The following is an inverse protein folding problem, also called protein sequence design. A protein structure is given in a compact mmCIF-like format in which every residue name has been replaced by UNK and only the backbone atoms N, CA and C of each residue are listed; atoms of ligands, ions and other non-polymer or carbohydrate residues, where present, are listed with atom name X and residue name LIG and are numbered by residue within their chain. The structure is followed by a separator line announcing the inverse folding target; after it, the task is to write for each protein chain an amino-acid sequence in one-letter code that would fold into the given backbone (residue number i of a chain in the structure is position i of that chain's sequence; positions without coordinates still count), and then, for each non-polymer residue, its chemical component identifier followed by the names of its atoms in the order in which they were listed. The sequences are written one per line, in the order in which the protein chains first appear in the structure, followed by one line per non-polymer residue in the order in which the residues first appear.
data_IF_378797268598
#
_entry.id   IF_378797268598
#
_cell.length_a   1.000
_cell.length_b   1.000
_cell.length_c   1.000
_cell.angle_alpha   90.00
_cell.angle_beta   90.00
_cell.angle_gamma   90.00
#
_symmetry.space_group_name_H-M   'P 1'
#
loop_
_entity.id
_entity.type
_entity.pdbx_description
1 polymer ?
#
# COMPACT_ATOMS: atom_id res chain seq x y z
N UNK A 1 16.03 40.10 -36.16
CA UNK A 1 16.76 38.94 -35.07
C UNK A 1 15.95 38.05 -34.06
N UNK A 2 15.13 37.21 -34.59
CA UNK A 2 15.27 36.43 -33.14
C UNK A 2 15.84 35.41 -32.69
N UNK A 3 15.85 35.31 -31.07
CA UNK A 3 16.78 33.92 -30.51
C UNK A 3 15.46 33.84 -29.50
N UNK A 4 14.87 33.39 -29.63
CA UNK A 4 14.01 31.96 -28.50
C UNK A 4 14.79 31.08 -28.22
N UNK A 5 15.55 31.16 -26.50
CA UNK A 5 16.29 30.09 -26.19
C UNK A 5 15.11 28.86 -25.23
N UNK A 6 14.96 28.59 -26.19
CA UNK A 6 13.85 27.05 -25.85
C UNK A 6 14.79 26.30 -24.52
N UNK A 7 14.56 26.62 -23.31
CA UNK A 7 15.18 25.49 -22.74
C UNK A 7 14.27 24.48 -21.94
N UNK A 8 14.90 23.11 -22.52
CA UNK A 8 13.82 22.19 -22.82
C UNK A 8 13.99 21.18 -21.73
N UNK A 9 12.86 21.32 -20.92
CA UNK A 9 12.71 20.53 -19.72
C UNK A 9 12.87 18.83 -20.16
N UNK A 10 13.61 18.24 -19.55
CA UNK A 10 13.69 16.60 -19.57
C UNK A 10 13.03 16.05 -18.77
N UNK A 11 11.31 16.03 -19.22
CA UNK A 11 10.57 15.38 -18.15
C UNK A 11 11.06 13.95 -18.10
N UNK A 12 11.93 13.40 -17.15
CA UNK A 12 12.04 12.31 -17.17
C UNK A 12 10.95 11.29 -16.64
N UNK A 13 10.84 10.69 -18.04
CA UNK A 13 9.30 9.72 -17.06
C UNK A 13 10.53 8.89 -16.69
N UNK A 14 10.49 8.31 -15.63
CA UNK A 14 10.72 7.57 -14.69
C UNK A 14 9.52 5.74 -15.17
N UNK A 15 10.19 4.92 -16.26
CA UNK A 15 9.20 4.14 -16.20
C UNK A 15 9.93 3.37 -15.29
N UNK A 16 9.00 3.55 -14.13
CA UNK A 16 9.07 2.37 -13.18
C UNK A 16 9.20 0.68 -13.01
N UNK A 17 10.06 0.17 -13.00
CA UNK A 17 10.09 -1.52 -13.64
C UNK A 17 9.84 -2.16 -12.69
N UNK A 18 8.71 -1.58 -11.62
CA UNK A 18 8.07 -2.54 -10.78
C UNK A 18 7.09 -4.05 -11.20
N UNK A 19 7.32 -4.14 -12.59
CA UNK A 19 6.97 -5.18 -13.22
C UNK A 19 8.00 -6.42 -13.59
N UNK A 20 8.98 -5.75 -13.50
CA UNK A 20 10.15 -7.23 -13.74
C UNK A 20 10.60 -7.96 -12.46
N UNK A 21 10.13 -8.18 -11.39
CA UNK A 21 10.54 -8.92 -10.44
C UNK A 21 9.08 -9.47 -10.41
N UNK A 22 8.01 -8.53 -10.04
CA UNK A 22 6.87 -8.95 -9.48
C UNK A 22 5.50 -10.37 -10.21
N UNK A 23 5.29 -11.89 -9.62
CA UNK A 23 4.64 -12.54 -10.42
C UNK A 23 5.97 -13.43 -10.98
N UNK A 24 7.41 -12.94 -10.43
CA UNK A 24 8.36 -13.87 -10.76
C UNK A 24 8.69 -15.19 -10.21
N UNK A 25 9.12 -16.15 -10.86
CA UNK A 25 9.06 -17.42 -10.30
C UNK A 25 7.87 -18.28 -10.28
N UNK A 26 7.33 -19.50 -9.28
CA UNK A 26 6.23 -20.34 -9.42
C UNK A 26 5.02 -19.93 -8.09
N UNK A 27 4.74 -18.72 -8.27
CA UNK A 27 3.98 -18.48 -7.38
C UNK A 27 2.62 -19.75 -7.15
N UNK A 28 2.09 -20.15 -6.10
CA UNK A 28 1.14 -20.90 -5.56
C UNK A 28 -0.16 -20.83 -6.84
N UNK A 29 -0.49 -19.46 -6.43
CA UNK A 29 -1.58 -19.51 -7.58
C UNK A 29 -1.59 -17.63 -8.20
N UNK A 30 -2.43 -17.89 -9.35
CA UNK A 30 -2.17 -16.79 -10.44
C UNK A 30 -3.62 -16.53 -10.66
N UNK A 31 -3.46 -14.97 -11.19
CA UNK A 31 -4.92 -14.33 -11.60
C UNK A 31 -4.73 -13.88 -12.80
N UNK A 32 -4.93 -13.98 -13.67
CA UNK A 32 -4.72 -13.45 -15.10
C UNK A 32 -5.96 -13.20 -15.87
N UNK A 33 -5.67 -12.88 -17.38
CA UNK A 33 -6.83 -12.26 -18.04
C UNK A 33 -7.19 -10.71 -18.06
N UNK A 34 -8.17 -10.75 -18.58
CA UNK A 34 -8.49 -9.10 -18.49
C UNK A 34 -10.30 -9.11 -18.61
N UNK A 35 -10.48 -7.75 -18.35
CA UNK A 35 -12.12 -7.36 -18.31
C UNK A 35 -12.81 -8.23 -19.20
N UNK A 36 -13.74 -8.88 -18.76
CA UNK A 36 -15.04 -9.96 -18.84
C UNK A 36 -14.52 -11.27 -18.97
N UNK A 37 -13.02 -11.15 -18.68
CA UNK A 37 -12.33 -12.86 -18.82
C UNK A 37 -11.18 -12.98 -17.77
N UNK A 38 -11.88 -13.61 -17.12
CA UNK A 38 -10.55 -13.40 -15.68
C UNK A 38 -10.53 -14.71 -15.63
N UNK A 39 -9.31 -15.38 -14.96
CA UNK A 39 -8.91 -16.51 -14.91
C UNK A 39 -8.01 -16.68 -13.42
N UNK A 40 -8.52 -17.71 -12.57
CA UNK A 40 -7.75 -18.11 -11.60
C UNK A 40 -7.08 -19.40 -11.15
N UNK A 41 -6.03 -19.83 -11.01
CA UNK A 41 -5.42 -20.78 -11.15
C UNK A 41 -4.76 -21.16 -9.55
N UNK A 42 -4.79 -22.05 -9.19
CA UNK A 42 -3.59 -22.87 -8.16
C UNK A 42 -2.90 -24.13 -8.54
N UNK A 43 -1.42 -23.70 -9.11
CA UNK A 43 -0.81 -24.94 -9.91
C UNK A 43 -1.82 -24.93 -11.04
N UNK A 44 -1.70 -26.03 -11.61
CA UNK A 44 -2.61 -26.49 -12.60
C UNK A 44 -4.14 -26.48 -12.53
N UNK A 45 -4.19 -25.95 -11.54
CA UNK A 45 -5.99 -25.98 -11.02
C UNK A 45 -6.61 -25.04 -11.41
N UNK A 46 -7.58 -24.83 -12.52
CA UNK A 46 -8.78 -23.39 -12.11
C UNK A 46 -9.08 -23.61 -10.56
N UNK A 47 -9.43 -22.64 -10.28
CA UNK A 47 -10.36 -22.12 -9.15
C UNK A 47 -10.88 -21.39 -9.53
N UNK A 48 -10.97 -20.29 -10.21
CA UNK A 48 -12.12 -19.96 -10.85
C UNK A 48 -11.86 -19.22 -12.67
N UNK A 49 -13.06 -18.98 -12.92
CA UNK A 49 -13.42 -18.82 -14.67
C UNK A 49 -14.06 -18.04 -14.61
N UNK A 50 -14.53 -16.73 -15.36
CA UNK A 50 -15.18 -15.69 -15.68
C UNK A 50 -15.31 -14.34 -15.26
N UNK A 51 -16.27 -13.49 -15.12
CA UNK A 51 -15.99 -11.78 -15.94
C UNK A 51 -15.93 -10.85 -14.66
N UNK A 52 -15.61 -11.48 -13.48
CA UNK A 52 -15.79 -10.73 -12.12
C UNK A 52 -13.95 -10.93 -11.40
N UNK A 53 -13.27 -9.87 -11.80
CA UNK A 53 -11.98 -9.57 -10.98
C UNK A 53 -11.82 -9.87 -9.79
N UNK A 54 -12.62 -9.24 -8.86
CA UNK A 54 -12.65 -9.36 -7.54
C UNK A 54 -12.63 -10.47 -7.16
N UNK A 55 -13.88 -11.70 -7.97
CA UNK A 55 -14.26 -13.27 -7.62
C UNK A 55 -12.80 -13.91 -7.63
N UNK A 56 -12.26 -13.65 -8.92
CA UNK A 56 -10.91 -14.11 -9.34
C UNK A 56 -9.75 -14.12 -8.29
N UNK A 57 -9.52 -13.06 -7.66
CA UNK A 57 -8.39 -12.45 -6.58
C UNK A 57 -9.07 -13.41 -5.84
N UNK A 58 -10.49 -13.16 -5.29
CA UNK A 58 -11.07 -13.98 -3.60
C UNK A 58 -10.41 -15.35 -3.51
N UNK A 59 -10.70 -15.89 -5.12
CA UNK A 59 -10.80 -17.57 -4.89
C UNK A 59 -9.46 -17.58 -4.86
N UNK A 60 -8.66 -16.92 -5.75
CA UNK A 60 -7.37 -17.35 -5.72
C UNK A 60 -6.68 -17.39 -3.92
N UNK A 61 -6.88 -16.15 -3.29
CA UNK A 61 -6.34 -15.93 -2.09
C UNK A 61 -7.06 -17.13 -1.05
N UNK A 62 -8.38 -17.76 -1.48
CA UNK A 62 -8.93 -18.81 -0.83
C UNK A 62 -8.48 -19.71 -1.11
N UNK A 63 -7.79 -20.14 -1.81
CA UNK A 63 -7.30 -21.32 -2.31
C UNK A 63 -6.20 -21.67 -2.14
N UNK A 64 -4.62 -20.42 -1.75
CA UNK A 64 -3.71 -20.94 -0.80
C UNK A 64 -3.70 -20.94 0.69
N UNK A 65 -2.49 -21.26 1.50
CA UNK A 65 -2.14 -21.72 2.18
C UNK A 65 -1.24 -20.63 3.02
N UNK A 66 -1.05 -20.31 4.28
CA UNK A 66 -0.39 -19.56 4.68
C UNK A 66 1.23 -20.24 4.22
N UNK A 67 1.95 -19.34 4.18
CA UNK A 67 3.38 -19.60 3.32
C UNK A 67 3.33 -19.32 2.15
N UNK A 68 2.06 -19.83 0.87
CA UNK A 68 2.01 -19.50 0.04
C UNK A 68 1.56 -18.29 -0.40
N UNK A 69 1.82 -18.40 -2.05
CA UNK A 69 1.94 -16.78 -2.22
C UNK A 69 1.28 -16.70 -3.60
N UNK A 70 0.57 -16.05 -4.02
CA UNK A 70 -0.68 -15.34 -4.66
C UNK A 70 -0.08 -14.34 -5.76
N UNK A 71 0.15 -14.38 -6.51
CA UNK A 71 0.35 -13.24 -8.00
C UNK A 71 -0.78 -13.08 -9.19
N UNK A 72 -1.48 -11.68 -8.97
CA UNK A 72 -2.60 -11.52 -9.45
C UNK A 72 -1.63 -10.43 -10.70
N UNK A 73 -1.83 -10.86 -12.10
CA UNK A 73 -0.94 -10.59 -13.33
C UNK A 73 -2.22 -9.89 -13.75
N UNK A 74 -3.44 -9.74 -13.77
CA UNK A 74 -4.53 -8.90 -14.61
C UNK A 74 -4.82 -7.86 -13.76
N UNK A 75 -5.10 -6.44 -14.75
CA UNK A 75 -5.63 -5.09 -14.21
C UNK A 75 -7.18 -5.54 -14.07
N UNK A 76 -7.52 -4.52 -13.09
CA UNK A 76 -9.16 -4.04 -13.04
C UNK A 76 -9.42 -3.65 -11.88
N UNK A 77 -11.26 -3.60 -12.07
CA UNK A 77 -11.74 -2.50 -11.11
C UNK A 77 -12.35 -3.82 -9.63
N UNK A 78 -12.19 -3.63 -8.60
CA UNK A 78 -13.13 -4.37 -7.36
C UNK A 78 -13.95 -3.68 -7.27
N UNK A 79 -14.25 -2.46 -7.56
CA UNK A 79 -15.55 -1.99 -7.55
C UNK A 79 -15.78 -1.26 -6.04
N UNK A 80 -16.30 -1.65 -5.13
CA UNK A 80 -16.93 -1.35 -3.83
C UNK A 80 -16.22 -2.86 -3.12
N UNK A 81 -15.49 -3.78 -3.48
CA UNK A 81 -15.24 -5.02 -2.83
C UNK A 81 -14.00 -4.71 -2.00
N UNK A 82 -13.73 -5.24 -1.05
CA UNK A 82 -12.68 -5.63 -0.27
C UNK A 82 -11.83 -6.77 -0.61
N UNK A 83 -10.45 -6.60 -0.90
CA UNK A 83 -9.28 -7.96 -0.94
C UNK A 83 -9.07 -7.57 0.58
N UNK A 84 -9.52 -8.89 1.69
CA UNK A 84 -9.01 -9.15 2.66
C UNK A 84 -8.17 -10.46 2.67
N UNK A 85 -6.60 -9.80 3.36
CA UNK A 85 -5.42 -10.96 3.19
C UNK A 85 -5.40 -11.45 5.00
N UNK A 86 -5.79 -12.73 4.78
CA UNK A 86 -5.45 -14.01 5.60
C UNK A 86 -3.90 -13.72 6.24
N UNK A 87 -3.95 -14.01 7.42
CA UNK A 87 -2.21 -14.50 8.32
C UNK A 87 -1.66 -15.53 7.48
N UNK A 88 -0.17 -15.17 6.83
CA UNK A 88 0.69 -16.13 6.57
C UNK A 88 0.67 -15.81 5.39
N UNK A 89 -0.43 -15.25 4.23
CA UNK A 89 -0.28 -15.62 2.86
C UNK A 89 0.72 -13.95 2.24
N UNK A 90 1.35 -14.31 1.13
CA UNK A 90 1.64 -13.35 0.48
C UNK A 90 0.80 -12.96 -0.76
N UNK A 91 0.55 -11.73 -0.82
CA UNK A 91 0.00 -10.73 -2.16
C UNK A 91 0.49 -10.18 -2.88
N UNK A 92 0.61 -10.39 -4.16
CA UNK A 92 1.61 -9.66 -5.01
C UNK A 92 0.56 -9.63 -6.34
N UNK A 93 0.04 -8.02 -6.10
CA UNK A 93 -0.40 -7.15 -7.73
C UNK A 93 -0.14 -6.62 -8.56
N UNK A 94 0.58 -7.80 -9.56
CA UNK A 94 1.14 -7.53 -10.67
C UNK A 94 0.54 -6.55 -11.53
N UNK A 95 -1.10 -6.86 -11.59
CA UNK A 95 -1.56 -5.82 -12.72
C UNK A 95 -2.09 -4.79 -11.37
N UNK A 96 -2.74 -3.61 -12.17
CA UNK A 96 -3.00 -2.56 -11.61
C UNK A 96 -4.52 -3.16 -10.95
N UNK A 97 -5.12 -2.67 -10.12
CA UNK A 97 -6.24 -2.70 -8.88
C UNK A 97 -6.78 -1.23 -8.84
N UNK A 98 -7.94 -1.36 -9.25
CA UNK A 98 -9.01 0.04 -9.57
C UNK A 98 -10.26 0.05 -7.90
N UNK A 99 -9.68 0.67 -7.47
CA UNK A 99 -10.68 0.59 -6.01
C UNK A 99 -11.18 1.69 -6.23
N UNK A 100 -12.51 1.43 -5.89
CA UNK A 100 -13.86 2.21 -5.77
C UNK A 100 -13.94 2.63 -3.92
N UNK A 101 -14.77 3.53 -3.94
CA UNK A 101 -15.15 4.29 -2.68
C UNK A 101 -15.80 3.43 -1.80
N UNK A 102 -15.39 2.88 -0.58
CA UNK A 102 -16.30 2.31 0.78
C UNK A 102 -15.76 2.96 1.56
N UNK A 103 -16.81 3.57 2.79
CA UNK A 103 -16.81 4.41 3.55
C UNK A 103 -15.74 3.72 4.68
N UNK A 104 -14.82 4.26 5.26
CA UNK A 104 -14.53 3.07 6.94
C UNK A 104 -13.75 1.63 6.66
N UNK A 105 -13.53 1.81 5.14
CA UNK A 105 -12.77 0.33 4.61
C UNK A 105 -11.75 0.85 3.26
N UNK A 106 -10.91 -0.12 3.46
CA UNK A 106 -9.79 -0.28 2.60
C UNK A 106 -10.03 -1.07 1.45
N UNK A 107 -9.27 -0.92 0.41
CA UNK A 107 -9.67 -1.13 -1.18
C UNK A 107 -8.61 -2.74 -0.64
N UNK A 108 -7.50 -3.20 -0.14
CA UNK A 108 -6.99 -3.93 0.56
C UNK A 108 -6.70 -3.80 2.23
N UNK A 109 -7.37 -4.95 2.82
CA UNK A 109 -7.31 -4.93 4.21
C UNK A 109 -6.56 -6.22 5.20
N UNK A 110 -5.68 -5.70 5.93
CA UNK A 110 -5.06 -6.95 6.59
C UNK A 110 -5.18 -6.60 8.25
N UNK A 111 -6.53 -7.18 8.25
CA UNK A 111 -7.03 -7.26 9.97
C UNK A 111 -6.86 -8.27 10.95
N UNK A 112 -6.27 -8.03 11.85
CA UNK A 112 -5.65 -9.05 13.28
C UNK A 112 -5.06 -9.88 12.59
N UNK A 113 -4.23 -9.98 11.77
CA UNK A 113 -3.58 -11.19 11.21
C UNK A 113 -1.77 -10.99 11.29
N UNK A 114 -1.06 -12.17 11.21
CA UNK A 114 0.07 -12.38 11.90
C UNK A 114 0.71 -12.84 10.06
N UNK A 115 2.01 -12.13 9.79
CA UNK A 115 3.02 -13.09 8.90
C UNK A 115 2.29 -12.31 7.54
N UNK A 116 1.67 -11.58 7.49
CA UNK A 116 1.16 -11.39 5.79
C UNK A 116 2.37 -10.43 5.48
N UNK A 117 2.47 -10.73 3.98
CA UNK A 117 3.47 -9.90 2.62
C UNK A 117 2.73 -9.73 1.81
N UNK A 118 2.97 -8.33 1.17
CA UNK A 118 2.94 -7.86 -0.04
C UNK A 118 3.84 -7.03 -0.78
N UNK A 119 4.46 -7.68 -1.78
CA UNK A 119 6.11 -7.58 -1.65
C UNK A 119 5.98 -6.58 -2.68
N UNK A 120 4.78 -6.23 -3.51
CA UNK A 120 4.02 -5.77 -5.01
C UNK A 120 2.92 -5.25 -4.85
N UNK A 121 2.26 -4.22 -5.19
CA UNK A 121 0.65 -3.78 -5.35
C UNK A 121 1.10 -2.63 -6.03
N UNK A 122 0.46 -2.01 -7.45
CA UNK A 122 -0.17 -1.08 -7.84
C UNK A 122 -1.58 -1.03 -7.82
N UNK A 123 -1.91 0.36 -7.43
CA UNK A 123 -3.28 0.83 -7.45
C UNK A 123 -3.26 2.11 -7.99
N UNK A 124 -5.15 1.76 -8.50
CA UNK A 124 -5.51 3.53 -8.50
C UNK A 124 -7.12 3.53 -8.00
N UNK A 125 -8.06 4.78 -8.34
CA UNK A 125 -9.01 5.18 -8.14
C UNK A 125 -8.84 5.94 -6.94
N UNK A 126 -10.44 6.09 -6.14
CA UNK A 126 -10.53 7.32 -5.04
C UNK A 126 -11.04 6.30 -4.08
N UNK A 127 -10.51 5.47 -3.53
CA UNK A 127 -11.22 4.56 -2.51
C UNK A 127 -10.79 5.50 -0.59
N UNK A 128 -12.00 5.40 0.05
CA UNK A 128 -11.46 5.71 1.22
C UNK A 128 -10.18 5.27 2.20
N UNK A 129 -10.16 4.27 2.33
CA UNK A 129 -8.19 3.84 2.36
C UNK A 129 -8.00 2.81 1.18
N UNK A 130 -6.66 2.69 0.77
CA UNK A 130 -6.24 2.25 -0.14
C UNK A 130 -5.68 0.91 0.60
N UNK A 131 -5.30 1.37 1.10
CA UNK A 131 -4.63 -0.05 2.09
C UNK A 131 -5.43 0.52 3.73
N UNK A 132 -5.91 -0.81 4.70
CA UNK A 132 -6.19 -0.93 6.03
C UNK A 132 -5.65 -1.52 6.49
N UNK A 133 -4.97 -1.04 7.88
CA UNK A 133 -5.04 -2.27 8.59
C UNK A 133 -4.94 -1.87 9.86
N UNK A 134 -5.14 -2.77 10.93
CA UNK A 134 -4.78 -3.49 12.60
C UNK A 134 -4.48 -4.72 12.92
N UNK A 135 -4.29 -4.83 14.33
CA UNK A 135 -4.13 -5.76 14.96
C UNK A 135 -2.94 -6.48 14.66
N UNK A 136 -1.92 -5.73 13.63
CA UNK A 136 -1.27 -6.87 12.35
C UNK A 136 -0.07 -6.99 13.40
N UNK A 137 0.51 -8.15 13.48
CA UNK A 137 1.64 -8.43 13.64
C UNK A 137 2.65 -9.15 12.37
N UNK A 138 3.86 -8.64 12.06
CA UNK A 138 5.33 -8.68 11.22
C UNK A 138 4.61 -8.80 9.67
N UNK A 139 3.71 -7.65 9.58
CA UNK A 139 3.24 -7.21 8.19
C UNK A 139 4.80 -6.80 7.54
N UNK A 140 4.69 -7.24 6.76
CA UNK A 140 5.64 -6.50 5.17
C UNK A 140 4.98 -6.13 3.82
N UNK A 141 5.35 -5.21 3.48
CA UNK A 141 4.90 -4.12 2.49
C UNK A 141 5.85 -3.74 1.45
N UNK A 142 5.78 -4.47 0.30
CA UNK A 142 7.42 -4.22 -0.51
C UNK A 142 7.24 -2.90 -1.15
N UNK A 143 7.45 -2.97 -2.53
CA UNK A 143 6.90 -2.11 -3.18
C UNK A 143 5.61 -1.55 -3.74
N UNK A 144 5.44 -0.47 -3.05
CA UNK A 144 3.98 -0.03 -3.18
C UNK A 144 3.54 0.75 -4.07
N UNK A 145 3.34 0.71 -4.91
CA UNK A 145 2.58 2.48 -5.86
C UNK A 145 1.25 2.48 -6.04
N UNK A 146 0.80 3.77 -5.74
CA UNK A 146 -0.60 4.22 -5.69
C UNK A 146 -0.26 5.28 -6.28
N UNK A 147 -1.61 5.34 -7.91
CA UNK A 147 -1.41 6.80 -8.50
C UNK A 147 -3.70 6.91 -8.16
N UNK A 148 -3.64 7.53 -6.92
CA UNK A 148 -5.25 7.87 -6.52
C UNK A 148 -5.42 9.17 -6.78
N UNK A 149 -6.87 9.00 -7.33
CA UNK A 149 -7.86 10.54 -7.25
C UNK A 149 -8.35 10.99 -6.18
N UNK A 150 -8.26 10.50 -4.99
CA UNK A 150 -9.20 11.29 -3.24
C UNK A 150 -8.53 10.16 -3.10
N UNK A 151 -8.93 10.03 -1.41
CA UNK A 151 -9.12 8.90 -0.45
C UNK A 151 -7.84 9.26 0.30
N UNK A 152 -7.55 8.67 1.40
CA UNK A 152 -6.13 7.62 1.38
C UNK A 152 -5.69 6.98 1.71
N UNK A 153 -3.98 6.76 1.40
CA UNK A 153 -3.59 5.86 0.83
C UNK A 153 -3.08 4.61 1.62
N UNK A 154 -2.09 4.66 2.67
CA UNK A 154 -2.19 3.53 4.16
C UNK A 154 -2.52 4.21 5.11
N UNK A 155 -3.95 3.29 5.78
CA UNK A 155 -4.01 3.71 7.54
C UNK A 155 -4.16 2.57 8.26
N UNK A 156 -3.15 2.99 9.06
CA UNK A 156 -3.30 2.07 10.32
C UNK A 156 -4.33 3.01 11.30
N UNK A 157 -5.69 1.81 12.15
CA UNK A 157 -6.49 2.08 12.22
C UNK A 157 -5.86 2.57 13.70
N UNK A 158 -6.72 3.93 14.39
CA UNK A 158 -6.12 4.54 15.68
C UNK A 158 -7.08 3.92 16.81
N UNK A 159 -8.61 3.25 16.71
CA UNK A 159 -9.56 2.87 17.76
C UNK A 159 -9.20 1.32 17.87
N UNK A 160 -8.43 0.65 17.33
CA UNK A 160 -8.38 -0.80 16.78
C UNK A 160 -6.98 -1.26 17.61
N UNK A 161 -6.75 -2.53 17.45
CA UNK A 161 -5.94 -3.59 17.95
C UNK A 161 -4.45 -2.53 17.49
N UNK A 162 -3.52 -2.79 18.69
CA UNK A 162 -2.48 -2.12 17.94
C UNK A 162 -1.35 -3.52 17.01
N UNK A 163 -0.48 -2.65 16.44
CA UNK A 163 0.39 -3.61 15.41
C UNK A 163 1.50 -3.25 15.86
N UNK A 164 2.49 -4.53 15.13
CA UNK A 164 3.93 -4.78 15.96
C UNK A 164 4.92 -5.57 14.81
N UNK A 165 5.79 -4.77 14.77
CA UNK A 165 6.70 -5.41 13.78
C UNK A 165 6.32 -5.22 12.33
N UNK A 166 5.97 -3.60 11.77
CA UNK A 166 5.63 -3.90 10.35
C UNK A 166 6.63 -3.18 9.56
N UNK A 167 7.13 -3.65 8.57
CA UNK A 167 8.05 -2.99 7.44
C UNK A 167 7.78 -2.45 6.42
N UNK A 168 8.03 -1.63 5.70
CA UNK A 168 7.78 -0.82 4.57
C UNK A 168 9.14 -0.32 3.92
N UNK A 169 9.37 -1.36 2.69
CA UNK A 169 10.18 -0.31 1.78
C UNK A 169 10.34 0.36 1.49
N UNK A 170 9.31 0.85 -0.21
CA UNK A 170 8.90 1.48 -0.94
C UNK A 170 7.87 1.88 -0.65
N UNK A 171 7.39 2.77 -0.86
CA UNK A 171 5.44 3.35 -0.77
C UNK A 171 5.76 4.89 -1.72
N UNK A 172 4.65 4.16 -2.64
CA UNK A 172 5.26 6.06 -3.37
C UNK A 172 3.53 5.88 -3.96
N UNK A 173 3.00 7.14 -3.43
CA UNK A 173 1.51 7.86 -3.15
C UNK A 173 1.47 9.04 -4.23
N UNK A 174 0.52 9.12 -4.82
CA UNK A 174 0.27 10.14 -6.18
C UNK A 174 -1.42 10.25 -5.89
N UNK A 175 -1.89 11.60 -5.84
CA UNK A 175 -3.13 12.25 -5.82
C UNK A 175 -3.97 11.85 -4.57
N UNK A 176 -3.55 11.33 -3.53
CA UNK A 176 -4.37 11.08 -2.57
C UNK A 176 -5.29 12.47 -1.65
N UNK A 177 -5.90 12.67 -1.31
CA UNK A 177 -6.75 13.60 -1.10
C UNK A 177 -6.72 13.83 0.84
N UNK A 178 -6.05 13.03 1.31
CA UNK A 178 -5.79 12.69 2.50
C UNK A 178 -4.31 12.58 2.63
N UNK A 179 -3.93 12.09 3.53
CA UNK A 179 -2.54 11.29 4.16
C UNK A 179 -1.68 10.32 3.01
N UNK A 180 -0.78 10.51 2.53
CA UNK A 180 -0.49 9.63 2.01
C UNK A 180 -0.43 8.24 2.90
N UNK A 181 1.09 8.50 3.60
CA UNK A 181 0.57 7.22 4.60
C UNK A 181 0.19 7.40 6.44
N UNK A 182 -0.37 7.19 6.99
CA UNK A 182 -0.81 7.37 8.60
C UNK A 182 -0.51 6.13 9.07
N UNK A 183 -0.12 6.39 10.39
CA UNK A 183 0.64 4.91 11.57
C UNK A 183 -0.40 5.60 12.39
N UNK A 184 -1.19 4.25 12.82
CA UNK A 184 -1.38 4.24 14.57
C UNK A 184 -1.00 3.28 15.58
N UNK A 185 -1.12 3.51 16.79
CA UNK A 185 -0.42 2.17 17.75
C UNK A 185 0.84 1.15 17.06
N UNK A 186 1.62 1.40 16.41
CA UNK A 186 2.51 0.41 16.20
C UNK A 186 3.77 0.67 16.77
N UNK A 187 4.42 -0.61 17.42
CA UNK A 187 5.28 -0.98 18.03
C UNK A 187 5.99 -1.55 16.93
N UNK A 188 7.45 -1.33 16.86
CA UNK A 188 8.84 -1.46 15.77
C UNK A 188 7.83 -1.27 14.67
N UNK A 189 8.51 0.04 13.93
CA UNK A 189 8.36 0.15 12.61
C UNK A 189 9.57 0.18 11.88
N UNK A 190 9.71 -0.54 10.63
CA UNK A 190 10.86 0.37 9.85
C UNK A 190 10.21 0.91 8.68
N UNK A 191 10.78 1.62 7.84
CA UNK A 191 10.34 2.33 6.55
C UNK A 191 11.73 2.73 5.61
N UNK A 192 12.29 1.75 5.03
CA UNK A 192 12.98 2.43 4.22
C UNK A 192 12.79 4.24 3.24
N UNK A 193 11.56 4.05 2.60
CA UNK A 193 11.24 5.45 1.84
C UNK A 193 9.69 5.47 1.80
N UNK A 194 9.07 6.92 1.79
CA UNK A 194 7.66 7.31 1.66
C UNK A 194 8.12 8.35 0.59
N UNK A 195 7.32 8.52 -0.69
CA UNK A 195 7.80 8.97 -1.76
C UNK A 195 5.71 9.77 -1.88
N UNK A 196 5.77 10.99 -2.03
CA UNK A 196 3.94 11.33 -1.71
C UNK A 196 4.28 12.81 -2.42
N UNK A 197 3.17 12.11 -3.65
CA UNK A 197 3.25 13.52 -4.21
C UNK A 197 1.54 13.76 -4.97
N UNK A 198 1.32 15.54 -4.86
CA UNK A 198 -0.23 15.98 -4.53
C UNK A 198 -0.99 15.06 -4.07
N UNK A 199 -0.68 15.03 -2.46
CA UNK A 199 -1.42 14.55 -1.48
C UNK A 199 -1.08 15.88 -0.21
N UNK A 200 -3.21 15.69 -0.17
CA UNK A 200 -4.05 16.92 0.52
C UNK A 200 -3.20 16.98 1.79
N UNK A 201 -2.90 16.18 2.44
CA UNK A 201 -2.31 16.53 4.01
C UNK A 201 -1.02 15.63 3.88
N UNK A 202 -0.79 15.16 5.06
CA UNK A 202 1.08 14.49 5.59
C UNK A 202 0.92 13.54 4.52
N UNK A 203 2.29 13.35 4.19
CA UNK A 203 3.15 12.57 3.01
C UNK A 203 3.17 10.89 4.16
N UNK A 204 4.13 11.36 5.33
CA UNK A 204 3.91 10.37 6.30
C UNK A 204 3.47 11.26 7.91
N UNK A 205 2.81 10.57 8.22
CA UNK A 205 1.95 11.22 9.26
C UNK A 205 2.28 9.83 10.81
N UNK A 206 3.22 9.90 11.39
CA UNK A 206 3.67 9.23 13.11
C UNK A 206 2.38 8.92 13.94
N UNK A 207 1.83 8.18 14.36
CA UNK A 207 1.09 8.62 15.69
C UNK A 207 1.12 7.67 16.35
N UNK A 208 1.14 7.46 17.54
CA UNK A 208 1.33 6.67 18.99
C UNK A 208 2.57 5.55 18.65
N UNK A 209 3.19 5.45 18.06
CA UNK A 209 4.00 5.09 17.14
C UNK A 209 5.31 5.08 17.97
N UNK A 210 6.00 3.61 18.27
CA UNK A 210 7.38 3.41 19.55
C UNK A 210 8.19 2.46 18.91
N UNK A 211 9.47 2.73 18.61
CA UNK A 211 10.66 2.07 18.55
C UNK A 211 10.57 1.87 16.53
N UNK A 212 10.65 2.99 16.03
CA UNK A 212 10.54 3.21 14.42
C UNK A 212 11.84 3.46 14.09
N UNK A 213 12.23 3.62 12.88
CA UNK A 213 13.32 3.58 12.08
C UNK A 213 12.46 4.37 10.89
N UNK A 214 12.64 5.48 10.35
CA UNK A 214 12.25 5.52 8.97
C UNK A 214 13.43 5.98 8.37
N UNK A 215 14.06 5.64 6.93
CA UNK A 215 14.70 6.48 5.98
C UNK A 215 14.34 7.59 5.25
N UNK A 216 13.85 7.73 4.07
CA UNK A 216 13.50 8.51 3.23
C UNK A 216 12.12 9.07 3.44
N UNK A 217 11.73 10.62 3.57
CA UNK A 217 10.15 11.01 3.25
C UNK A 217 11.09 11.88 2.11
N UNK A 218 10.14 12.06 1.20
CA UNK A 218 10.87 12.68 0.12
C UNK A 218 8.68 13.20 -0.37
N UNK A 219 8.66 14.35 -0.49
CA UNK A 219 7.31 15.18 -0.80
C UNK A 219 7.25 16.32 -1.20
N UNK A 220 6.67 16.10 -2.82
CA UNK A 220 6.56 17.42 -3.71
C UNK A 220 4.61 17.67 -3.71
N UNK A 221 4.57 19.12 -3.40
CA UNK A 221 2.81 19.36 -3.24
C UNK A 221 2.36 18.46 -3.02
N UNK A 222 2.92 18.62 -1.11
CA UNK A 222 1.99 17.83 -0.55
C UNK A 222 2.07 19.01 0.91
N UNK A 223 0.30 18.93 1.48
CA UNK A 223 -0.19 19.43 2.33
C UNK A 223 -0.34 20.99 2.47
N UNK A 224 -0.26 21.32 0.75
CA UNK A 224 -0.44 22.83 0.50
C UNK A 224 -1.60 23.52 1.17
N UNK A 225 -1.35 24.39 2.04
CA UNK A 225 -2.33 25.47 2.62
C UNK A 225 -2.81 24.87 3.76
N UNK A 226 -2.44 23.91 4.36
CA UNK A 226 -2.65 23.24 5.55
C UNK A 226 -2.32 23.31 6.70
N UNK A 227 -2.14 22.86 7.84
CA UNK A 227 -1.19 22.74 8.90
C UNK A 227 -0.53 21.21 8.83
N UNK A 228 -0.73 20.54 8.20
CA UNK A 228 0.05 19.31 8.05
C UNK A 228 1.32 19.54 7.13
N UNK A 229 2.44 18.48 6.83
CA UNK A 229 3.41 18.26 6.54
C UNK A 229 4.09 16.99 5.43
N UNK A 230 5.11 17.42 5.42
CA UNK A 230 5.83 16.30 4.65
C UNK A 230 5.74 14.94 5.54
N UNK A 231 6.94 15.23 6.54
CA UNK A 231 6.44 14.14 7.77
C UNK A 231 6.21 14.89 8.87
N UNK A 232 5.43 14.21 9.77
CA UNK A 232 4.51 14.72 10.92
C UNK A 232 4.58 13.75 11.85
N UNK A 233 4.66 14.03 13.24
CA UNK A 233 4.59 13.33 14.11
C UNK A 233 3.43 13.51 15.60
N UNK A 234 2.39 13.02 15.63
CA UNK A 234 1.55 13.36 16.59
C UNK A 234 1.16 12.33 17.67
N UNK A 235 -0.06 12.72 18.49
CA UNK A 235 -0.63 11.71 19.69
C UNK A 235 0.17 11.14 20.01
N UNK A 236 1.48 11.53 21.32
CA UNK A 236 2.21 10.72 21.79
C UNK A 236 3.24 9.90 20.98
N UNK A 237 3.48 9.90 19.95
CA UNK A 237 4.41 9.20 19.10
C UNK A 237 5.62 9.63 20.14
N UNK A 238 6.09 8.35 20.11
CA UNK A 238 7.81 7.67 20.86
C UNK A 238 7.63 7.96 22.43
N UNK A 239 6.07 7.74 22.74
CA UNK A 239 5.80 7.61 24.10
C UNK A 239 6.25 6.61 25.13
N UNK A 240 7.46 5.85 25.60
CA UNK A 240 7.46 4.22 25.68
C UNK A 240 7.82 4.49 26.95
N UNK A 241 7.11 3.46 27.84
CA UNK A 241 7.47 3.37 29.10
C UNK A 241 7.19 4.78 30.67
N UNK A 242 6.13 5.39 29.63
CA UNK A 242 5.93 6.69 30.11
C UNK A 242 6.79 7.85 30.00
N UNK A 243 8.06 8.10 29.10
CA UNK A 243 8.86 8.85 29.03
C UNK A 243 8.84 9.22 27.01
N UNK A 244 9.94 9.90 27.03
CA UNK A 244 9.96 9.75 25.39
C UNK A 244 11.47 10.01 25.62
N UNK A 245 12.20 8.61 25.67
CA UNK A 245 13.79 7.94 25.37
C UNK A 245 13.47 7.66 24.06
N UNK A 246 14.78 8.47 22.98
CA UNK A 246 14.41 8.37 22.30
C UNK A 246 14.83 6.94 21.42
N UNK A 247 13.96 6.84 20.76
CA UNK A 247 12.78 5.19 19.96
C UNK A 247 12.59 5.38 18.54
N UNK A 248 12.42 6.87 18.20
CA UNK A 248 12.58 6.83 16.55
C UNK A 248 13.42 7.79 16.29
N UNK A 249 13.75 7.17 14.73
CA UNK A 249 15.17 7.73 14.14
C UNK A 249 14.40 8.06 12.92
N UNK A 250 14.94 8.82 12.09
CA UNK A 250 14.82 9.14 11.10
C UNK A 250 16.32 9.82 10.04
N UNK A 251 16.68 9.12 8.79
CA UNK A 251 18.16 9.52 8.58
C UNK A 251 18.08 10.38 7.57
#
# INVERSE_FOLDING_TARGET
MARLSILAAALALVSFTNATDCGAGTPEATVTGSEGAYEATKGSSSVYSGSDYFAAIDAALGAIASGERVAVMASGSIGTNVISIDSGKIFEGCGTIDLGYKAGKGGIESLNTKGVSIPYLSLTGAPYFAMHFYGTTDLSLGKIVMNLSGGLGIRFDRDEAANTNVKMDSIQVTGAGSHAVETWNIDGLTINEVIAKDVGECGLLLQMTTNAKVGLVDADNVASGTGYAALRFANQNGKLNGGYETNVFVD
#
